data_IF_703400096389
#
_entry.id   IF_703400096389
#
_cell.length_a   1.000
_cell.length_b   1.000
_cell.length_c   1.000
_cell.angle_alpha   90.00
_cell.angle_beta   90.00
_cell.angle_gamma   90.00
#
_symmetry.space_group_name_H-M   'P 1'
#
loop_
_entity.id
_entity.type
_entity.pdbx_description
1 polymer ?
#
# COMPACT_ATOMS: atom_id res chain seq x y z
N UNK A 1 -33.83 4.55 15.26
CA UNK A 1 -33.70 4.89 13.63
C UNK A 1 -32.39 5.80 12.90
N UNK A 2 -31.36 5.94 13.61
CA UNK A 2 -30.29 6.61 12.98
C UNK A 2 -29.36 5.32 12.50
N UNK A 3 -29.03 3.83 12.68
CA UNK A 3 -28.47 2.87 12.18
C UNK A 3 -28.60 2.15 10.96
N UNK A 4 -29.76 2.43 10.18
CA UNK A 4 -30.02 2.08 9.43
C UNK A 4 -29.86 2.54 8.14
N UNK A 5 -29.42 3.73 8.14
CA UNK A 5 -28.57 4.96 6.73
C UNK A 5 -27.56 4.78 6.45
N UNK A 6 -26.79 4.37 7.88
CA UNK A 6 -25.21 4.08 8.01
C UNK A 6 -24.87 2.88 7.22
N UNK A 7 -25.46 1.86 7.15
CA UNK A 7 -25.37 0.56 6.27
C UNK A 7 -25.35 -0.04 5.01
N UNK A 8 -26.24 1.26 4.44
CA UNK A 8 -26.83 1.63 3.42
C UNK A 8 -25.62 2.13 2.35
N UNK A 9 -24.84 2.98 2.41
CA UNK A 9 -23.26 3.50 2.55
C UNK A 9 -22.62 2.39 2.61
N UNK A 10 -22.63 1.49 2.94
CA UNK A 10 -21.69 0.19 3.56
C UNK A 10 -22.20 -0.54 2.02
N UNK A 11 -23.07 -0.83 1.79
CA UNK A 11 -23.58 -1.88 0.74
C UNK A 11 -23.28 -1.74 -0.76
N UNK A 12 -23.45 -0.49 -0.51
CA UNK A 12 -23.17 0.46 -2.06
C UNK A 12 -21.63 0.10 -2.85
N UNK A 13 -20.95 0.03 -1.53
CA UNK A 13 -18.99 0.00 -1.51
C UNK A 13 -19.07 -1.45 -2.26
N UNK A 14 -19.80 -2.24 -1.75
CA UNK A 14 -19.41 -3.55 -1.79
C UNK A 14 -20.41 -4.28 -2.98
N UNK A 15 -20.64 -3.73 -3.40
CA UNK A 15 -22.03 -4.18 -4.79
C UNK A 15 -20.81 -4.09 -6.04
N UNK A 16 -20.05 -3.35 -5.91
CA UNK A 16 -19.40 -2.87 -7.35
C UNK A 16 -18.01 -4.24 -7.29
N UNK A 17 -18.14 -4.92 -6.93
CA UNK A 17 -16.84 -5.76 -6.61
C UNK A 17 -17.11 -7.04 -7.27
N UNK A 18 -18.64 -7.53 -7.26
CA UNK A 18 -19.04 -9.64 -7.39
C UNK A 18 -20.17 -8.98 -8.25
N UNK A 19 -19.87 -9.11 -9.50
CA UNK A 19 -20.49 -9.66 -10.82
C UNK A 19 -19.82 -10.77 -11.39
N UNK A 20 -20.02 -12.14 -11.17
CA UNK A 20 -19.11 -12.82 -12.23
C UNK A 20 -19.85 -12.98 -13.35
N UNK A 21 -19.04 -12.25 -14.63
CA UNK A 21 -19.53 -12.94 -16.01
C UNK A 21 -19.49 -14.07 -16.53
N UNK A 22 -20.13 -15.18 -16.30
CA UNK A 22 -20.23 -16.39 -16.51
C UNK A 22 -20.22 -16.17 -18.27
N UNK A 23 -18.68 -16.35 -18.65
CA UNK A 23 -18.84 -16.43 -20.39
C UNK A 23 -18.77 -17.88 -20.60
N UNK A 24 -20.09 -18.41 -21.19
CA UNK A 24 -20.21 -19.48 -22.29
C UNK A 24 -19.16 -19.63 -23.42
N UNK A 25 -18.65 -20.46 -23.36
CA UNK A 25 -17.59 -21.61 -24.27
C UNK A 25 -18.17 -21.23 -25.24
N UNK A 26 -17.68 -21.37 -27.16
CA UNK A 26 -18.68 -21.14 -28.11
C UNK A 26 -17.52 -22.35 -28.66
N UNK A 27 -17.99 -23.37 -28.96
CA UNK A 27 -17.09 -24.68 -29.85
C UNK A 27 -17.44 -24.16 -31.24
N UNK A 28 -16.10 -24.71 -31.84
CA UNK A 28 -16.00 -24.25 -33.23
C UNK A 28 -14.29 -25.25 -33.88
N UNK A 29 -14.42 -25.85 -34.49
CA UNK A 29 -14.11 -26.74 -34.93
C UNK A 29 -12.63 -26.45 -36.20
N UNK A 30 -11.64 -27.04 -36.21
CA UNK A 30 -10.53 -26.76 -37.59
C UNK A 30 -9.24 -26.98 -37.01
N UNK A 31 -8.83 -27.74 -37.41
CA UNK A 31 -8.00 -28.15 -38.15
C UNK A 31 -6.05 -27.61 -38.00
N UNK A 32 -5.84 -28.59 -37.56
CA UNK A 32 -3.64 -28.51 -38.07
C UNK A 32 -2.88 -28.80 -37.05
N UNK A 33 -2.60 -30.12 -36.85
CA UNK A 33 -1.23 -30.12 -35.63
C UNK A 33 -0.12 -29.72 -35.89
N UNK A 34 0.55 -28.75 -35.22
CA UNK A 34 2.07 -28.61 -34.67
C UNK A 34 2.49 -29.82 -33.83
N UNK A 35 3.60 -30.05 -33.74
CA UNK A 35 4.02 -31.77 -32.31
C UNK A 35 4.17 -30.20 -31.64
N UNK A 36 3.60 -30.68 -30.70
CA UNK A 36 3.22 -29.91 -28.82
C UNK A 36 4.84 -30.91 -28.46
N UNK A 37 5.72 -30.04 -27.73
CA UNK A 37 6.72 -30.64 -26.55
C UNK A 37 5.84 -30.57 -25.38
N UNK A 38 6.06 -31.77 -24.90
CA UNK A 38 5.16 -32.34 -23.16
C UNK A 38 6.39 -31.29 -22.52
N UNK A 39 6.09 -30.33 -21.68
CA UNK A 39 7.09 -29.81 -20.26
C UNK A 39 6.23 -30.44 -18.91
N UNK A 40 6.97 -30.80 -18.85
CA UNK A 40 6.52 -31.93 -17.34
C UNK A 40 7.38 -30.92 -16.24
N UNK A 41 6.37 -30.41 -15.49
CA UNK A 41 6.78 -29.19 -14.70
C UNK A 41 7.30 -30.26 -13.06
N UNK A 42 8.66 -30.08 -13.18
CA UNK A 42 9.35 -30.50 -11.84
C UNK A 42 9.51 -29.41 -10.94
N UNK A 43 9.58 -29.46 -9.20
CA UNK A 43 9.51 -28.48 -8.33
C UNK A 43 10.92 -27.64 -8.45
N UNK A 44 11.85 -28.30 -9.09
CA UNK A 44 13.26 -28.15 -8.52
C UNK A 44 14.35 -27.52 -10.22
N UNK A 45 14.00 -27.29 -11.38
CA UNK A 45 14.39 -26.80 -12.57
C UNK A 45 13.40 -27.42 -13.71
N UNK A 46 13.13 -26.22 -14.53
CA UNK A 46 13.02 -26.54 -15.95
C UNK A 46 14.40 -26.38 -16.73
N UNK A 47 14.28 -28.05 -16.79
CA UNK A 47 15.24 -28.45 -18.27
C UNK A 47 14.20 -28.83 -19.27
N UNK A 48 14.58 -28.30 -20.18
CA UNK A 48 14.26 -28.96 -21.61
C UNK A 48 15.20 -30.05 -22.23
N UNK A 49 14.85 -31.10 -22.46
CA UNK A 49 15.68 -32.15 -22.76
C UNK A 49 15.36 -31.97 -24.38
N UNK A 50 16.62 -31.70 -24.94
CA UNK A 50 16.89 -31.62 -26.47
C UNK A 50 16.42 -33.16 -27.36
N UNK A 51 15.58 -33.25 -28.37
CA UNK A 51 15.75 -34.49 -29.46
C UNK A 51 16.53 -34.77 -30.08
N UNK A 52 17.21 -36.13 -30.00
CA UNK A 52 18.20 -36.90 -30.49
C UNK A 52 18.76 -36.73 -31.68
N UNK A 53 19.39 -35.67 -32.32
CA UNK A 53 20.06 -35.40 -33.54
C UNK A 53 20.97 -34.50 -33.80
N UNK A 54 21.60 -33.79 -33.19
CA UNK A 54 22.61 -32.76 -33.20
C UNK A 54 23.85 -32.55 -32.55
N UNK A 55 24.55 -33.20 -32.88
CA UNK A 55 25.85 -32.82 -32.59
C UNK A 55 25.82 -31.54 -32.63
N UNK A 56 26.60 -30.66 -31.69
CA UNK A 56 27.29 -29.23 -31.84
C UNK A 56 27.42 -29.20 -30.32
N UNK A 57 28.84 -29.42 -30.60
CA UNK A 57 30.02 -28.96 -29.39
C UNK A 57 29.65 -27.09 -29.56
N UNK A 58 28.98 -27.14 -28.42
CA UNK A 58 29.07 -25.66 -27.55
C UNK A 58 29.49 -25.57 -26.62
N UNK A 59 30.75 -25.34 -26.11
CA UNK A 59 31.42 -25.20 -24.93
C UNK A 59 30.40 -24.32 -24.00
N UNK A 60 29.58 -25.31 -23.44
CA UNK A 60 28.93 -24.62 -21.88
C UNK A 60 29.50 -23.96 -21.03
N UNK A 61 29.80 -22.66 -20.93
CA UNK A 61 30.51 -22.25 -19.81
C UNK A 61 29.42 -22.08 -19.16
N UNK A 62 29.90 -22.95 -17.79
CA UNK A 62 29.47 -22.97 -16.51
C UNK A 62 29.59 -21.90 -15.52
N UNK A 63 28.67 -20.90 -15.86
CA UNK A 63 28.06 -19.89 -15.15
C UNK A 63 27.81 -20.58 -13.70
N UNK A 64 29.06 -20.93 -13.06
CA UNK A 64 28.43 -21.16 -11.42
C UNK A 64 27.88 -20.02 -10.61
N UNK A 65 27.03 -20.03 -10.96
CA UNK A 65 25.77 -19.29 -9.65
C UNK A 65 27.02 -19.56 -8.09
N UNK A 66 27.54 -18.59 -8.12
CA UNK A 66 27.83 -18.52 -6.50
C UNK A 66 27.08 -18.95 -5.39
N UNK A 67 26.79 -20.43 -4.91
CA UNK A 67 26.03 -20.06 -3.94
C UNK A 67 26.39 -19.57 -2.50
N UNK A 68 25.81 -18.83 -1.93
CA UNK A 68 25.99 -18.04 -0.70
C UNK A 68 26.65 -18.91 0.55
N UNK A 69 28.07 -18.62 0.86
CA UNK A 69 28.93 -19.52 1.32
C UNK A 69 28.95 -19.10 2.64
N UNK A 70 27.57 -19.13 3.13
CA UNK A 70 27.35 -18.35 4.69
C UNK A 70 25.81 -18.52 5.01
N UNK A 71 25.85 -19.08 6.46
CA UNK A 71 24.41 -19.23 7.13
C UNK A 71 23.37 -17.79 7.20
N UNK A 72 23.62 -16.92 7.13
CA UNK A 72 23.22 -15.94 7.16
C UNK A 72 22.91 -15.46 5.31
N UNK A 73 24.07 -15.17 4.87
CA UNK A 73 23.74 -14.83 3.60
C UNK A 73 22.65 -16.05 2.50
N UNK A 74 22.51 -16.86 3.20
CA UNK A 74 21.54 -17.32 2.73
C UNK A 74 19.94 -17.38 2.73
N UNK A 75 19.97 -16.75 4.29
CA UNK A 75 18.79 -16.67 4.90
C UNK A 75 18.40 -15.25 4.33
N UNK A 76 19.38 -14.23 3.99
CA UNK A 76 19.31 -13.40 3.06
C UNK A 76 18.37 -13.34 2.08
N UNK A 77 19.08 -13.98 1.02
CA UNK A 77 18.77 -14.55 0.06
C UNK A 77 17.31 -15.09 0.07
N UNK A 78 17.24 -15.63 0.77
CA UNK A 78 15.73 -16.30 0.39
C UNK A 78 14.64 -15.47 1.62
N UNK A 79 15.05 -14.39 1.91
CA UNK A 79 14.17 -13.59 2.30
C UNK A 79 13.89 -12.38 1.06
N UNK A 80 14.78 -11.95 0.85
CA UNK A 80 14.77 -11.39 -0.88
C UNK A 80 14.25 -12.01 -2.21
N UNK A 81 14.11 -13.72 -2.30
CA UNK A 81 13.50 -14.48 -2.99
C UNK A 81 12.13 -14.35 -2.79
N UNK A 82 11.61 -14.86 -1.66
CA UNK A 82 10.12 -13.88 -0.84
C UNK A 82 9.78 -12.88 -1.18
N UNK A 83 10.62 -11.67 -1.16
CA UNK A 83 9.87 -10.64 -1.36
C UNK A 83 9.81 -10.31 -3.21
N UNK A 84 10.51 -10.69 -4.27
CA UNK A 84 10.49 -11.11 -4.79
C UNK A 84 9.39 -11.58 -5.87
N UNK A 85 9.08 -12.86 -4.88
CA UNK A 85 7.70 -13.69 -5.67
C UNK A 85 6.29 -13.22 -4.61
N UNK A 86 6.37 -12.42 -3.64
CA UNK A 86 5.52 -11.81 -2.93
C UNK A 86 4.86 -10.87 -4.21
N UNK A 87 5.74 -9.70 -4.79
CA UNK A 87 5.49 -8.82 -5.30
C UNK A 87 4.78 -9.06 -6.97
N UNK A 88 5.77 -10.44 -7.56
CA UNK A 88 4.90 -11.18 -8.41
C UNK A 88 3.35 -11.78 -8.45
N UNK A 89 3.12 -12.00 -7.34
CA UNK A 89 2.01 -12.45 -7.20
C UNK A 89 0.80 -11.20 -7.09
N UNK A 90 0.98 -9.63 -7.53
CA UNK A 90 -0.11 -8.76 -6.65
C UNK A 90 0.24 -7.66 -7.74
N UNK A 91 -1.16 -6.79 -8.22
CA UNK A 91 -1.01 -5.90 -8.68
C UNK A 91 0.28 -5.25 -8.86
N UNK A 92 0.97 -4.42 -9.97
CA UNK A 92 2.09 -3.57 -9.74
C UNK A 92 1.93 -2.13 -9.53
N UNK A 93 0.92 -2.13 -8.74
CA UNK A 93 0.52 0.02 -8.94
C UNK A 93 1.64 0.64 -8.31
N UNK A 94 1.53 1.77 -8.11
CA UNK A 94 2.05 2.51 -7.08
C UNK A 94 1.63 2.72 -5.83
N UNK A 95 1.86 3.04 -4.95
CA UNK A 95 1.35 2.99 -3.21
C UNK A 95 0.67 5.21 -3.81
N UNK A 96 0.02 5.38 -3.53
CA UNK A 96 -1.09 6.20 -3.26
C UNK A 96 -0.42 7.51 -2.50
N UNK A 97 -0.53 8.74 -2.52
CA UNK A 97 -0.04 9.70 -1.73
C UNK A 97 -0.32 9.29 -0.13
N UNK A 98 -1.89 9.53 -0.04
CA UNK A 98 -1.93 9.53 1.02
C UNK A 98 -2.71 8.78 1.98
N UNK A 99 -3.52 7.63 0.99
CA UNK A 99 -4.14 6.76 1.10
C UNK A 99 -3.18 5.33 0.97
N UNK A 100 -3.53 4.71 2.14
CA UNK A 100 -2.79 3.50 2.46
C UNK A 100 -2.82 1.77 1.50
N UNK A 101 -1.53 1.66 0.77
CA UNK A 101 -1.89 0.81 -0.33
C UNK A 101 -2.10 -0.72 0.71
N UNK A 102 -2.98 -1.66 -0.19
CA UNK A 102 -3.07 -3.10 0.51
C UNK A 102 -1.77 -3.71 -0.23
N UNK A 103 -0.85 -3.42 -1.19
CA UNK A 103 0.08 -4.13 -1.38
C UNK A 103 1.23 -4.36 -0.64
N UNK A 104 1.54 -5.75 -0.33
CA UNK A 104 2.85 -5.95 0.96
C UNK A 104 4.48 -5.78 -0.09
N UNK A 105 5.33 -5.08 0.34
CA UNK A 105 6.72 -4.35 0.26
C UNK A 105 7.45 -4.70 0.86
N UNK A 106 8.76 -4.81 0.58
CA UNK A 106 10.09 -4.59 1.25
C UNK A 106 10.59 -3.08 1.11
N UNK A 107 9.99 -2.11 1.15
CA UNK A 107 10.14 -0.69 1.29
C UNK A 107 10.54 0.08 2.59
N UNK A 108 11.60 0.90 2.44
CA UNK A 108 11.40 2.29 3.22
C UNK A 108 10.83 4.02 2.56
N UNK A 109 9.56 4.25 3.14
CA UNK A 109 8.92 5.02 2.94
C UNK A 109 9.44 6.08 3.82
N UNK A 110 9.42 7.48 3.45
CA UNK A 110 9.23 8.64 4.10
C UNK A 110 8.68 9.43 3.33
N UNK A 111 7.46 10.32 4.45
CA UNK A 111 6.44 10.90 3.94
C UNK A 111 6.67 12.10 5.02
N UNK A 112 7.08 13.11 4.59
CA UNK A 112 6.93 14.97 4.81
C UNK A 112 5.41 15.70 4.40
N UNK A 113 4.70 16.47 5.25
CA UNK A 113 3.79 17.36 4.93
C UNK A 113 4.23 18.71 5.62
N UNK A 114 3.64 19.67 4.81
CA UNK A 114 3.41 20.96 5.55
C UNK A 114 1.83 21.10 5.76
N UNK A 115 0.91 21.49 6.62
CA UNK A 115 -0.36 21.58 6.40
C UNK A 115 -0.94 22.83 7.35
N UNK A 116 -1.74 23.47 6.83
CA UNK A 116 -1.92 24.65 7.30
C UNK A 116 -3.91 24.44 7.42
N UNK A 117 -4.07 25.72 8.82
CA UNK A 117 -5.35 25.72 9.44
C UNK A 117 -5.58 27.25 10.02
N UNK A 118 -6.70 27.19 10.49
CA UNK A 118 -7.07 28.08 11.58
C UNK A 118 -5.75 28.68 12.81
N UNK A 119 -5.37 27.58 13.22
CA UNK A 119 -3.79 27.34 14.15
C UNK A 119 -2.77 27.74 13.82
N UNK A 120 -2.29 28.23 12.69
CA UNK A 120 -1.25 28.34 11.80
C UNK A 120 -0.68 26.91 11.09
N UNK A 121 0.27 27.17 10.58
CA UNK A 121 1.63 26.32 9.74
C UNK A 121 1.70 25.18 10.97
N UNK A 122 1.95 23.86 10.30
CA UNK A 122 2.63 22.69 10.94
C UNK A 122 3.77 22.32 9.92
N UNK A 123 4.74 21.50 9.85
CA UNK A 123 5.50 21.07 9.39
C UNK A 123 5.71 19.60 10.10
N UNK A 124 5.79 18.29 9.43
CA UNK A 124 5.73 17.08 10.21
C UNK A 124 6.42 16.28 9.22
N UNK A 125 7.75 15.56 9.68
CA UNK A 125 8.66 14.64 9.30
C UNK A 125 8.71 13.07 9.53
N UNK A 126 8.20 12.22 8.74
CA UNK A 126 8.53 10.84 9.03
C UNK A 126 6.76 10.27 8.66
N UNK A 127 5.36 11.35 8.90
CA UNK A 127 4.57 10.94 8.48
C UNK A 127 3.61 9.53 9.10
N UNK A 128 4.06 8.91 9.95
CA UNK A 128 3.29 7.72 10.32
C UNK A 128 3.56 6.49 9.18
N UNK A 129 4.84 6.84 8.52
CA UNK A 129 5.39 5.45 7.62
C UNK A 129 6.42 5.11 7.67
N UNK A 130 7.34 4.22 7.71
CA UNK A 130 8.89 3.57 7.94
C UNK A 130 9.44 2.44 6.72
N UNK A 131 9.88 1.79 8.01
CA UNK A 131 10.36 0.31 7.17
C UNK A 131 9.45 -0.42 7.10
N UNK A 132 9.10 -0.82 6.00
CA UNK A 132 8.41 -1.95 5.43
C UNK A 132 8.68 -3.38 5.21
N UNK A 133 8.40 -4.30 5.54
CA UNK A 133 9.40 -5.68 5.56
C UNK A 133 8.52 -7.37 5.67
N UNK A 134 8.90 -7.83 4.60
CA UNK A 134 7.98 -9.26 4.75
C UNK A 134 8.65 -10.31 6.10
N UNK A 135 8.02 -10.79 6.90
CA UNK A 135 7.92 -11.58 7.56
C UNK A 135 7.18 -13.16 7.13
N UNK A 136 6.27 -13.00 6.30
CA UNK A 136 5.94 -14.29 5.64
C UNK A 136 5.74 -14.09 4.46
N UNK A 137 5.37 -15.09 3.34
CA UNK A 137 4.83 -14.58 2.09
C UNK A 137 2.88 -13.67 1.87
N UNK A 138 2.65 -13.89 3.28
CA UNK A 138 1.29 -13.24 2.54
C UNK A 138 1.30 -12.11 3.83
N UNK A 139 2.58 -11.49 4.51
CA UNK A 139 2.60 -10.89 5.69
C UNK A 139 3.38 -9.84 5.98
N UNK A 140 3.44 -9.00 6.26
CA UNK A 140 4.06 -7.61 6.29
C UNK A 140 4.14 -7.03 7.90
N UNK A 141 5.30 -6.20 8.14
CA UNK A 141 5.20 -5.88 9.11
C UNK A 141 5.91 -4.31 8.58
N UNK A 142 5.23 -3.08 9.16
CA UNK A 142 6.09 -1.73 9.49
C UNK A 142 6.65 -1.72 10.55
N UNK A 143 7.46 -0.85 10.39
CA UNK A 143 8.08 -0.23 11.97
C UNK A 143 8.42 1.63 11.31
N UNK A 144 7.65 2.34 12.18
CA UNK A 144 7.69 3.65 11.49
C UNK A 144 8.67 4.41 12.55
N UNK A 145 9.36 5.36 12.01
CA UNK A 145 9.25 6.88 12.55
C UNK A 145 9.02 7.31 13.82
N UNK A 146 8.73 7.77 14.94
CA UNK A 146 8.14 8.70 15.61
C UNK A 146 8.20 10.13 14.77
N UNK A 147 6.71 10.70 14.44
CA UNK A 147 7.15 11.63 13.37
C UNK A 147 7.50 13.32 14.28
N UNK A 148 8.29 13.72 13.60
CA UNK A 148 8.44 15.06 14.25
C UNK A 148 7.53 16.26 13.77
N UNK A 149 7.51 16.80 14.37
CA UNK A 149 6.33 17.86 14.26
C UNK A 149 6.90 19.28 14.87
N UNK A 150 7.19 20.41 13.74
CA UNK A 150 7.68 21.53 13.73
C UNK A 150 6.18 22.53 13.57
N UNK A 151 5.86 23.32 14.76
CA UNK A 151 5.18 24.58 14.33
C UNK A 151 6.06 25.74 13.29
N UNK A 152 4.66 26.83 12.44
CA UNK A 152 5.36 28.23 12.28
C UNK A 152 4.86 28.93 12.92
N UNK A 153 4.38 28.11 14.18
CA UNK A 153 3.96 30.00 14.73
C UNK A 153 5.05 30.02 15.98
N UNK A 154 5.34 31.13 15.92
CA UNK A 154 6.83 31.13 17.15
C UNK A 154 6.47 31.36 18.14
N UNK A 155 7.43 30.84 18.56
CA UNK A 155 7.04 30.75 20.27
C UNK A 155 6.16 29.04 20.44
N UNK A 156 5.92 28.30 19.60
CA UNK A 156 5.39 27.23 19.72
C UNK A 156 6.83 26.22 19.63
N UNK A 157 6.24 24.90 20.89
CA UNK A 157 7.19 23.91 20.80
C UNK A 157 6.57 23.28 20.15
N UNK A 158 8.21 22.52 19.03
CA UNK A 158 8.05 21.41 18.18
C UNK A 158 8.24 20.56 19.36
N UNK A 159 7.49 19.10 18.23
CA UNK A 159 8.04 17.57 19.51
C UNK A 159 7.68 16.20 18.84
N UNK A 160 8.07 15.09 19.12
CA UNK A 160 7.56 13.97 18.39
C UNK A 160 6.03 13.52 18.79
N UNK A 161 5.28 12.78 17.77
CA UNK A 161 4.37 12.22 17.78
C UNK A 161 5.00 10.59 18.37
N UNK A 162 3.51 9.56 18.40
CA UNK A 162 3.67 8.14 18.91
C UNK A 162 4.20 7.08 17.66
N UNK A 163 4.89 6.54 18.09
CA UNK A 163 5.44 5.32 17.38
C UNK A 163 4.59 4.51 16.42
N UNK A 164 4.03 4.37 15.53
CA UNK A 164 3.17 3.53 14.15
C UNK A 164 4.09 2.51 13.73
N UNK A 165 3.39 1.44 14.44
CA UNK A 165 3.39 0.28 13.92
C UNK A 165 2.17 0.07 12.78
N UNK A 166 2.27 -1.29 11.92
CA UNK A 166 1.35 -1.59 10.99
C UNK A 166 1.79 -3.21 10.66
N UNK A 167 0.48 -4.12 10.91
CA UNK A 167 0.62 -5.31 10.16
C UNK A 167 -0.06 -5.28 8.84
N UNK A 168 0.30 -5.89 7.91
CA UNK A 168 -0.61 -6.30 6.68
C UNK A 168 -0.83 -7.66 6.55
N UNK A 169 -1.91 -8.41 6.44
CA UNK A 169 -2.25 -9.70 5.67
C UNK A 169 -3.03 -9.79 4.53
N UNK A 170 -2.23 -10.01 3.48
CA UNK A 170 -3.01 -10.42 2.74
C UNK A 170 -3.89 -11.51 2.08
N UNK A 171 -5.23 -11.20 2.11
CA UNK A 171 -6.46 -11.90 2.00
C UNK A 171 -6.77 -12.87 0.71
N UNK A 172 -6.49 -11.94 -0.45
CA UNK A 172 -6.31 -12.28 -1.73
C UNK A 172 -5.12 -11.52 -2.49
N UNK A 173 -5.10 -11.60 -3.67
CA UNK A 173 -4.56 -10.65 -4.96
C UNK A 173 -4.46 -11.60 -6.19
N UNK A 174 -4.60 -10.59 -7.17
CA UNK A 174 -4.44 -11.54 -8.69
C UNK A 174 -3.01 -10.59 -9.42
N UNK A 175 -2.22 -10.82 -9.88
CA UNK A 175 -1.54 -9.97 -10.29
C UNK A 175 -1.83 -9.18 -11.75
N UNK A 176 -1.16 -8.47 -12.40
CA UNK A 176 -1.25 -7.70 -13.70
C UNK A 176 -1.64 -8.49 -14.60
N UNK A 177 -2.89 -8.52 -15.55
CA UNK A 177 -3.00 -8.95 -16.47
C UNK A 177 -4.24 -10.37 -16.04
N UNK A 178 -4.06 -10.47 -14.87
CA UNK A 178 -4.84 -11.83 -14.68
C UNK A 178 -5.93 -11.33 -13.54
N UNK A 179 -6.18 -10.40 -13.71
CA UNK A 179 -7.50 -10.07 -12.95
C UNK A 179 -7.06 -8.60 -12.22
N UNK A 180 -5.98 -8.88 -11.75
CA UNK A 180 -5.40 -7.22 -11.36
C UNK A 180 -5.93 -6.86 -10.00
N UNK A 181 -6.22 -7.70 -8.87
CA UNK A 181 -7.57 -7.30 -7.79
C UNK A 181 -6.49 -7.60 -6.60
N UNK A 182 -6.66 -7.07 -5.64
CA UNK A 182 -5.87 -7.25 -4.19
C UNK A 182 -7.22 -6.69 -2.60
N UNK A 183 -7.25 -7.87 -2.05
CA UNK A 183 -7.69 -7.69 -0.33
C UNK A 183 -6.84 -8.36 0.67
N UNK A 184 -6.62 -7.02 1.31
CA UNK A 184 -5.54 -7.04 2.42
C UNK A 184 -6.53 -6.68 3.44
N UNK A 185 -5.84 -7.41 4.86
CA UNK A 185 -6.49 -6.73 6.19
C UNK A 185 -5.09 -6.18 6.90
N UNK A 186 -5.50 -5.08 7.28
CA UNK A 186 -4.35 -4.08 8.06
C UNK A 186 -4.87 -3.58 9.58
N UNK A 187 -3.84 -3.62 10.34
CA UNK A 187 -3.83 -3.72 12.37
C UNK A 187 -2.75 -2.43 11.96
N UNK A 188 -3.05 -1.19 11.78
CA UNK A 188 -2.41 -0.40 12.34
C UNK A 188 -2.02 -0.44 14.13
N UNK A 189 -0.99 0.25 14.72
CA UNK A 189 -1.35 0.81 15.89
C UNK A 189 -0.42 1.88 16.33
N UNK A 190 -0.53 2.53 17.64
CA UNK A 190 0.54 3.61 17.90
C UNK A 190 0.80 3.42 19.03
N UNK A 191 2.36 3.18 19.38
CA UNK A 191 2.39 3.04 21.01
C UNK A 191 2.82 4.61 21.26
N UNK A 192 2.37 5.03 22.52
CA UNK A 192 2.47 6.38 23.18
C UNK A 192 3.50 6.99 23.50
N UNK A 193 4.42 6.70 23.07
CA UNK A 193 5.93 7.62 23.12
C UNK A 193 6.03 8.82 22.98
N UNK A 194 5.17 9.30 22.09
CA UNK A 194 5.22 10.88 21.90
C UNK A 194 5.40 11.60 22.90
N UNK A 195 5.42 13.02 22.91
CA UNK A 195 5.63 14.18 23.49
C UNK A 195 4.17 14.57 24.10
N UNK A 196 3.56 15.09 24.84
CA UNK A 196 2.16 15.13 25.34
C UNK A 196 1.68 16.47 24.70
N UNK A 197 2.22 17.22 23.60
CA UNK A 197 1.54 17.97 22.78
C UNK A 197 1.23 17.36 21.25
N UNK A 198 2.14 16.35 21.06
CA UNK A 198 2.21 15.74 19.97
C UNK A 198 1.56 14.52 19.71
N UNK A 199 2.06 13.68 20.49
CA UNK A 199 1.09 12.47 21.21
C UNK A 199 -0.23 12.46 21.68
N UNK A 200 -0.86 11.06 21.68
CA UNK A 200 -2.39 10.39 21.66
C UNK A 200 -2.24 10.11 23.31
N UNK A 201 -1.16 10.15 24.06
CA UNK A 201 -1.06 9.33 25.32
C UNK A 201 -1.58 8.51 25.75
N UNK A 202 -2.05 7.58 24.32
CA UNK A 202 -2.64 6.58 24.65
C UNK A 202 -2.75 5.49 23.20
N UNK A 203 -2.75 4.27 23.62
CA UNK A 203 -2.01 3.37 22.50
C UNK A 203 -4.29 3.32 20.94
N UNK A 204 -3.26 3.29 20.02
CA UNK A 204 -4.89 3.67 18.97
C UNK A 204 -4.86 2.60 18.25
N UNK A 205 -5.70 1.53 18.30
CA UNK A 205 -5.63 0.50 17.27
C UNK A 205 -6.49 1.07 16.04
N UNK A 206 -5.99 0.95 14.54
CA UNK A 206 -6.72 0.94 13.20
C UNK A 206 -6.57 -0.26 12.41
N UNK A 207 -7.87 -0.90 12.55
CA UNK A 207 -8.08 -2.12 11.84
C UNK A 207 -8.74 -1.32 10.47
N UNK A 208 -8.53 -2.55 9.67
CA UNK A 208 -8.97 -1.57 8.33
C UNK A 208 -8.61 -3.26 7.08
N UNK A 209 -9.56 -2.72 6.06
CA UNK A 209 -9.48 -3.80 5.16
C UNK A 209 -9.27 -2.57 3.69
N UNK A 210 -7.99 -2.86 3.31
CA UNK A 210 -7.54 -2.26 2.10
C UNK A 210 -7.64 -3.43 0.53
N UNK A 211 -8.56 -2.73 -0.40
CA UNK A 211 -8.55 -3.18 -1.29
C UNK A 211 -7.93 -2.20 -3.02
N UNK A 212 -8.04 -3.50 -3.85
CA UNK A 212 -7.43 -2.67 -5.29
C UNK A 212 -8.48 -3.37 -6.22
N UNK A 213 -8.57 -2.50 -7.45
CA UNK A 213 -8.92 -2.65 -8.86
C UNK A 213 -7.91 -2.18 -9.74
N UNK A 214 -7.63 -3.14 -10.79
CA UNK A 214 -6.88 -2.60 -12.07
C UNK A 214 -7.68 -3.20 -13.47
N UNK A 215 -7.47 -1.88 -14.16
CA UNK A 215 -7.26 -2.52 -15.63
C UNK A 215 -6.80 -1.29 -16.33
N UNK A 216 -6.09 -2.09 -17.23
CA UNK A 216 -5.22 -1.78 -18.28
C UNK A 216 -4.27 -1.01 -17.17
N UNK A 217 -3.89 0.88 -17.43
CA UNK A 217 -3.68 1.81 -17.29
C UNK A 217 -4.26 2.51 -16.15
N UNK A 218 -5.33 1.98 -15.57
CA UNK A 218 -6.01 3.01 -14.39
C UNK A 218 -6.13 1.25 -13.01
N UNK A 219 -5.67 2.13 -12.19
CA UNK A 219 -5.79 1.12 -11.33
C UNK A 219 -6.71 2.35 -10.00
N UNK A 220 -7.55 1.70 -9.05
CA UNK A 220 -8.45 2.20 -7.92
C UNK A 220 -8.04 1.25 -6.39
N UNK A 221 -7.35 1.94 -5.93
CA UNK A 221 -6.87 1.40 -4.26
C UNK A 221 -7.57 2.01 -3.20
N UNK A 222 -8.18 1.66 -1.88
CA UNK A 222 -8.93 2.51 -1.03
C UNK A 222 -8.62 1.33 0.47
N UNK A 223 -9.32 2.05 1.32
CA UNK A 223 -9.19 1.53 2.62
C UNK A 223 -10.20 1.31 3.33
N UNK A 224 -10.73 0.97 3.91
CA UNK A 224 -12.41 1.52 4.91
C UNK A 224 -11.55 0.69 6.75
N UNK A 225 -11.67 1.39 7.51
CA UNK A 225 -11.24 0.68 8.72
C UNK A 225 -11.90 1.62 9.55
N UNK A 226 -11.66 1.57 11.16
CA UNK A 226 -11.78 2.41 12.13
C UNK A 226 -10.32 2.98 12.99
N UNK A 227 -10.58 4.20 13.83
CA UNK A 227 -9.25 4.64 14.59
C UNK A 227 -10.11 4.42 16.12
N UNK A 228 -9.28 3.22 16.97
CA UNK A 228 -10.19 2.69 18.46
C UNK A 228 -8.92 3.25 19.38
N UNK A 229 -9.32 4.49 19.64
CA UNK A 229 -8.63 4.87 21.16
C UNK A 229 -8.75 3.82 22.24
N UNK A 230 -7.57 3.33 22.57
CA UNK A 230 -7.51 2.52 24.00
C UNK A 230 -8.32 2.68 25.20
N UNK A 231 -8.83 2.26 26.03
CA UNK A 231 -8.88 2.85 27.35
C UNK A 231 -10.41 4.14 27.15
N UNK A 232 -11.14 4.27 26.28
CA UNK A 232 -12.23 4.98 25.94
C UNK A 232 -11.44 6.43 26.10
N UNK A 233 -10.98 6.89 24.95
CA UNK A 233 -10.78 8.73 25.34
C UNK A 233 -11.75 9.42 24.70
N UNK A 234 -12.18 10.15 25.33
CA UNK A 234 -13.06 11.20 25.33
C UNK A 234 -12.42 12.35 24.11
N UNK A 235 -11.17 12.35 23.90
CA UNK A 235 -10.56 13.48 22.96
C UNK A 235 -10.62 13.00 21.73
N UNK A 236 -10.10 12.20 21.83
CA UNK A 236 -9.77 11.28 20.08
C UNK A 236 -11.20 10.91 19.69
N UNK A 237 -11.77 10.10 20.59
CA UNK A 237 -12.94 9.73 20.14
C UNK A 237 -12.71 8.09 18.67
N UNK A 238 -13.49 7.09 18.37
CA UNK A 238 -13.76 6.43 17.79
C UNK A 238 -14.11 7.16 16.24
N UNK A 239 -13.60 6.95 15.35
CA UNK A 239 -13.63 7.19 14.37
C UNK A 239 -13.26 6.14 13.09
N UNK A 240 -14.35 6.02 12.13
CA UNK A 240 -14.75 5.16 11.04
C UNK A 240 -13.71 6.14 9.32
N UNK A 241 -13.09 5.77 9.40
CA UNK A 241 -11.98 6.09 8.14
C UNK A 241 -12.22 5.52 6.59
N UNK A 242 -12.29 6.10 5.76
CA UNK A 242 -12.31 5.64 3.94
C UNK A 242 -11.66 6.63 3.67
N UNK A 243 -10.73 6.09 2.63
CA UNK A 243 -9.67 6.21 1.33
C UNK A 243 -9.94 5.93 0.74
N UNK A 244 -10.04 6.38 -0.70
CA UNK A 244 -10.03 5.85 -2.23
C UNK A 244 -9.02 6.50 -3.04
N UNK A 245 -8.03 6.41 -3.68
CA UNK A 245 -7.51 6.34 -4.63
C UNK A 245 -8.00 5.92 -6.24
N UNK A 246 -7.79 6.82 -7.16
CA UNK A 246 -7.92 6.54 -8.83
C UNK A 246 -6.50 7.06 -8.95
N UNK A 247 -5.77 6.15 -9.66
CA UNK A 247 -4.23 6.41 -10.00
C UNK A 247 -4.91 5.97 -11.79
N UNK A 248 -4.01 6.95 -12.83
CA UNK A 248 -3.56 6.36 -14.07
C UNK A 248 -2.06 6.43 -14.69
N UNK A 249 -1.64 5.37 -14.91
CA UNK A 249 -0.36 5.00 -15.34
C UNK A 249 -0.52 5.61 -17.15
N UNK A 250 0.07 7.07 -16.65
CA UNK A 250 0.20 7.74 -18.16
C UNK A 250 1.40 7.64 -18.76
N UNK A 251 2.59 8.08 -17.72
CA UNK A 251 4.09 7.07 -18.84
C UNK A 251 4.67 5.87 -17.71
N UNK A 252 5.77 5.60 -18.74
CA UNK A 252 6.74 4.65 -18.02
C UNK A 252 6.96 5.43 -16.74
N UNK A 253 7.34 6.24 -16.13
CA UNK A 253 7.34 6.90 -14.86
C UNK A 253 6.46 7.71 -14.19
N UNK A 254 5.12 7.98 -14.78
CA UNK A 254 4.01 8.98 -14.37
C UNK A 254 3.13 8.63 -13.94
N UNK A 255 2.45 9.12 -13.01
CA UNK A 255 1.20 8.14 -12.26
C UNK A 255 0.51 9.25 -11.59
N UNK A 256 -0.35 10.09 -11.93
CA UNK A 256 -0.95 11.36 -11.87
C UNK A 256 -2.31 10.35 -11.05
N UNK A 257 -2.84 11.23 -9.90
CA UNK A 257 -4.06 10.47 -9.42
C UNK A 257 -4.77 11.55 -8.60
N UNK A 258 -5.59 11.07 -8.04
CA UNK A 258 -6.96 11.46 -7.19
C UNK A 258 -7.43 11.17 -6.46
N UNK A 259 -7.23 11.04 -4.76
CA UNK A 259 -7.59 10.59 -3.76
C UNK A 259 -8.83 10.73 -3.36
N UNK A 260 -9.71 10.29 -2.50
CA UNK A 260 -10.83 10.82 -1.29
C UNK A 260 -10.87 10.46 0.01
N UNK A 261 -10.42 11.08 0.53
CA UNK A 261 -9.66 10.91 2.24
C UNK A 261 -11.35 11.46 3.07
N UNK A 262 -11.83 10.49 3.46
CA UNK A 262 -13.13 10.72 4.70
C UNK A 262 -12.97 10.17 5.92
N UNK A 263 -13.11 10.96 6.73
CA UNK A 263 -13.27 10.08 8.39
C UNK A 263 -14.22 11.04 9.26
N UNK A 264 -15.31 10.21 9.31
CA UNK A 264 -16.72 9.99 10.21
C UNK A 264 -16.12 9.95 11.99
N UNK A 265 -16.37 11.09 12.69
CA UNK A 265 -15.98 10.79 13.95
C UNK A 265 -17.40 10.16 15.06
N UNK A 266 -17.62 9.16 15.33
CA UNK A 266 -18.03 8.15 16.28
C UNK A 266 -18.62 8.71 17.58
N UNK A 267 -17.60 9.30 18.48
CA UNK A 267 -17.36 9.75 19.47
C UNK A 267 -16.36 10.75 19.99
N UNK A 268 -16.51 11.50 21.09
CA UNK A 268 -15.08 12.02 21.43
C UNK A 268 -15.73 13.58 21.33
N UNK A 269 -14.23 14.25 21.08
CA UNK A 269 -14.52 15.99 20.76
C UNK A 269 -15.23 16.23 19.60
N UNK A 270 -15.29 15.16 18.66
CA UNK A 270 -15.78 15.67 17.56
C UNK A 270 -16.50 14.68 16.72
N UNK A 271 -17.63 14.16 17.78
CA UNK A 271 -18.90 13.44 17.98
C UNK A 271 -19.51 13.86 16.96
N UNK A 272 -20.57 13.30 15.69
CA UNK A 272 -21.82 13.34 14.71
C UNK A 272 -20.76 14.20 13.91
N UNK A 273 -19.05 14.95 13.42
CA UNK A 273 -18.60 15.35 12.45
C UNK A 273 -17.92 14.48 11.23
N UNK A 274 -18.13 14.75 10.45
CA UNK A 274 -17.52 14.63 9.14
C UNK A 274 -16.74 15.46 8.70
N UNK A 275 -15.13 15.14 8.05
CA UNK A 275 -14.61 15.66 7.30
C UNK A 275 -14.52 14.91 6.13
N UNK A 276 -14.02 15.59 5.14
CA UNK A 276 -13.62 14.80 3.54
C UNK A 276 -12.95 15.70 3.07
N UNK A 277 -11.86 14.95 2.48
CA UNK A 277 -10.53 15.74 1.88
C UNK A 277 -10.89 15.30 0.50
N UNK A 278 -9.82 16.24 -0.72
CA UNK A 278 -9.64 15.98 -1.99
C UNK A 278 -8.01 15.81 -2.38
N UNK A 279 -7.77 14.85 -3.00
CA UNK A 279 -6.26 14.98 -2.83
C UNK A 279 -5.88 14.67 -4.37
N UNK A 280 -5.56 15.66 -5.24
CA UNK A 280 -4.70 15.40 -6.15
C UNK A 280 -3.55 15.33 -6.14
N UNK A 281 -3.03 14.44 -6.61
CA UNK A 281 -1.40 14.26 -7.02
C UNK A 281 -0.73 13.37 -8.02
N UNK A 282 0.68 13.01 -7.63
CA UNK A 282 1.39 13.07 -8.91
C UNK A 282 2.37 11.92 -7.91
N UNK A 283 2.46 10.54 -9.03
CA UNK A 283 3.56 9.49 -8.56
C UNK A 283 4.49 9.99 -9.74
N UNK A 284 5.54 9.20 -8.97
CA UNK A 284 6.98 9.42 -10.29
C UNK A 284 7.57 8.55 -9.56
N UNK A 285 8.31 7.37 -10.53
CA UNK A 285 8.96 6.16 -10.14
C UNK A 285 8.56 5.10 -11.14
N UNK A 286 9.08 3.56 -10.55
CA UNK A 286 9.91 3.12 -10.05
C UNK A 286 11.49 3.51 -11.28
N UNK A 287 12.17 4.44 -10.32
CA UNK A 287 13.67 4.52 -11.06
C UNK A 287 14.40 3.05 -10.65
N UNK A 288 14.88 2.29 -11.66
CA UNK A 288 16.13 1.63 -10.69
C UNK A 288 17.35 1.86 -10.50
N UNK A 289 18.05 1.88 -9.37
CA UNK A 289 18.78 2.03 -8.74
C UNK A 289 20.15 0.76 -8.99
N UNK A 290 19.93 -0.12 -8.46
CA UNK A 290 21.15 -1.02 -8.27
C UNK A 290 20.11 -2.09 -7.51
N UNK A 291 19.96 -3.70 -8.45
CA UNK A 291 19.42 -5.12 -7.76
C UNK A 291 18.22 -4.91 -7.92
N UNK A 292 18.01 -4.79 -6.88
CA UNK A 292 15.94 -4.48 -6.28
C UNK A 292 16.39 -3.20 -5.99
N UNK A 293 16.83 -2.45 -5.55
CA UNK A 293 17.06 -1.02 -4.87
C UNK A 293 16.13 -0.01 -6.07
N UNK A 294 15.21 0.51 -5.89
CA UNK A 294 14.52 1.48 -6.46
C UNK A 294 14.18 2.75 -6.12
N UNK A 295 13.65 3.88 -6.43
CA UNK A 295 13.33 4.98 -6.27
C UNK A 295 12.25 5.52 -6.80
N UNK A 296 11.12 6.00 -5.72
CA UNK A 296 10.02 6.22 -6.19
C UNK A 296 9.86 7.65 -5.62
N UNK A 297 9.09 8.80 -6.10
CA UNK A 297 8.41 9.68 -5.57
C UNK A 297 7.07 10.23 -5.08
N UNK A 298 6.51 10.78 -4.66
CA UNK A 298 5.06 11.03 -4.79
C UNK A 298 4.84 12.58 -4.19
N UNK A 299 3.93 13.41 -4.75
CA UNK A 299 3.49 14.56 -4.17
C UNK A 299 1.92 15.07 -4.58
N UNK A 300 1.74 15.06 -3.69
CA UNK A 300 -0.14 15.87 -3.58
C UNK A 300 -0.04 16.73 -2.58
N UNK A 301 -1.61 17.45 -2.64
CA UNK A 301 -2.00 18.62 -2.11
C UNK A 301 -3.40 17.86 -1.15
N UNK A 302 -3.57 17.96 -0.12
CA UNK A 302 -5.19 17.23 0.50
C UNK A 302 -5.74 18.64 0.81
N UNK A 303 -6.98 18.73 0.36
CA UNK A 303 -7.71 20.25 0.18
C UNK A 303 -9.36 19.76 0.96
N UNK A 304 -9.61 20.60 1.90
CA UNK A 304 -10.86 20.55 2.92
C UNK A 304 -11.99 20.37 1.58
N UNK A 305 -12.87 19.57 1.61
CA UNK A 305 -13.90 19.41 0.34
C UNK A 305 -14.99 19.87 1.62
N UNK A 306 -15.16 19.68 2.99
CA UNK A 306 -15.95 19.93 3.46
C UNK A 306 -16.34 20.91 4.85
N UNK A 307 -17.25 21.26 5.74
CA UNK A 307 -17.31 22.65 6.51
C UNK A 307 -16.56 22.47 7.40
N UNK A 308 -16.81 21.32 8.08
CA UNK A 308 -16.07 20.98 9.44
C UNK A 308 -14.53 20.24 8.64
N UNK A 309 -13.34 20.41 8.99
CA UNK A 309 -11.92 20.27 8.81
C UNK A 309 -10.98 20.20 9.83
N UNK A 310 -10.17 19.26 10.43
CA UNK A 310 -9.03 19.85 11.40
C UNK A 310 -7.49 20.60 10.21
N UNK A 311 -7.67 21.01 9.35
CA UNK A 311 -7.04 21.62 8.21
C UNK A 311 -7.50 21.92 7.02
N UNK A 312 -7.20 23.27 6.51
CA UNK A 312 -7.36 23.66 5.32
C UNK A 312 -7.17 22.72 4.27
N UNK A 313 -5.85 22.76 4.05
CA UNK A 313 -5.08 22.11 2.93
C UNK A 313 -3.41 21.24 3.58
N UNK A 314 -3.15 20.04 3.34
CA UNK A 314 -2.05 19.90 3.25
C UNK A 314 -1.44 19.40 2.01
N UNK A 315 0.01 19.93 2.06
CA UNK A 315 0.73 19.40 0.67
C UNK A 315 1.83 18.60 1.24
N UNK A 316 1.75 17.11 0.76
CA UNK A 316 2.62 16.22 1.13
C UNK A 316 3.70 15.63 0.17
N UNK A 317 4.36 15.18 0.70
CA UNK A 317 6.00 14.93 -0.03
C UNK A 317 6.48 13.23 0.22
N UNK A 318 6.86 12.04 -0.94
CA UNK A 318 6.84 10.72 0.02
C UNK A 318 7.90 10.72 -0.91
N UNK A 319 9.35 10.01 -0.02
CA UNK A 319 10.35 9.40 -0.58
C UNK A 319 10.24 7.92 -0.53
N UNK A 320 9.89 7.04 -1.18
CA UNK A 320 9.94 5.12 -0.88
C UNK A 320 11.21 4.82 -1.86
N UNK A 321 11.75 3.79 -1.09
CA UNK A 321 13.20 3.21 -1.66
C UNK A 321 12.77 1.87 -1.48
N UNK A 322 12.07 1.04 -2.43
CA UNK A 322 11.75 -0.15 -2.85
C UNK A 322 13.33 -0.78 -2.99
N UNK A 323 12.76 -2.25 -2.51
CA UNK A 323 14.93 -3.16 -2.01
C UNK A 323 14.10 -4.38 -2.03
#
# INVERSE_FOLDING_TARGET
MKITVKMAYLAAAILFVAAPRVLRAKDGSGGQSAPQAVCVLRVDATTCLPTPGQEGTHDAQDETVDEPRGGISRVLHAWMAMGASTEAQQPNWLSPVATTSGRLKQELRYDSWRQSGAAGGVYNFGGGKGLEFLVAPRVQLMIGAPPFTLPTQSGANSGFGDLPLMLKARLFSRPQGEGDSLLTFILGATVPVGDPLYGNGKPVLSPALAFGKGKGKLDVQGTIGGSLPVGGDTKLGNQLVSNTALQYHALRLLWPECEVNATFFESGKNDGKKQVFFTPGLGFGRVHLRGRLSLSLAAGVQIAATRFHTYNHRAIVSLRLPF
#
